data_IF_316772865165
#
_entry.id   IF_316772865165
#
_cell.length_a   1.000
_cell.length_b   1.000
_cell.length_c   1.000
_cell.angle_alpha   90.00
_cell.angle_beta   90.00
_cell.angle_gamma   90.00
#
_symmetry.space_group_name_H-M   'P 1'
#
loop_
_entity.id
_entity.type
_entity.pdbx_description
1 polymer ?
#
# COMPACT_ATOMS: atom_id res chain seq x y z
N UNK A 1 2.00 -15.96 2.68
CA UNK A 1 1.80 -16.74 3.55
C UNK A 1 0.63 -17.75 3.59
N UNK A 2 -0.04 -17.83 3.36
CA UNK A 2 -0.92 -19.08 3.07
C UNK A 2 0.10 -20.37 1.89
N UNK A 3 1.00 -19.96 0.98
CA UNK A 3 2.11 -20.90 0.47
C UNK A 3 2.81 -21.29 1.60
N UNK A 4 3.29 -20.41 2.73
CA UNK A 4 4.23 -20.76 3.55
C UNK A 4 3.46 -21.74 5.22
N UNK A 5 2.08 -21.72 4.92
CA UNK A 5 1.24 -22.18 5.70
C UNK A 5 0.91 -21.25 6.84
N UNK A 6 1.11 -20.15 6.99
CA UNK A 6 1.07 -19.52 7.47
C UNK A 6 -0.38 -18.34 7.20
N UNK A 7 -1.63 -18.91 8.64
CA UNK A 7 -2.58 -17.81 8.16
C UNK A 7 -2.67 -16.92 9.10
N UNK A 8 -3.48 -15.90 8.22
CA UNK A 8 -3.39 -14.36 9.13
C UNK A 8 -3.81 -14.09 10.12
N UNK A 9 -4.75 -14.77 10.37
CA UNK A 9 -5.56 -14.43 11.96
C UNK A 9 -4.67 -14.93 13.14
N UNK A 10 -3.58 -15.84 13.09
CA UNK A 10 -2.36 -15.88 13.77
C UNK A 10 -1.22 -15.03 13.67
N UNK A 11 -1.35 -14.42 13.13
CA UNK A 11 -0.50 -12.75 12.88
C UNK A 11 -1.19 -11.90 13.60
N UNK A 12 -0.28 -10.85 14.52
CA UNK A 12 -0.39 -9.71 15.17
C UNK A 12 -0.26 -8.64 13.70
N UNK A 13 -0.49 -7.53 14.38
CA UNK A 13 -0.84 -6.70 13.43
C UNK A 13 0.80 -6.41 12.52
N UNK A 14 1.58 -5.95 13.90
CA UNK A 14 3.32 -5.76 13.38
C UNK A 14 3.94 -6.88 12.85
N UNK A 15 3.68 -8.20 12.88
CA UNK A 15 4.12 -9.26 12.16
C UNK A 15 3.47 -9.14 11.10
N UNK A 16 2.08 -9.25 10.55
CA UNK A 16 1.41 -8.99 9.42
C UNK A 16 2.25 -7.75 8.62
N UNK A 17 2.75 -6.89 8.86
CA UNK A 17 3.25 -5.01 8.73
C UNK A 17 4.52 -5.95 7.98
N UNK A 18 5.10 -6.03 8.46
CA UNK A 18 6.65 -6.52 8.62
C UNK A 18 6.99 -7.67 7.15
N UNK A 19 5.77 -8.63 7.24
CA UNK A 19 5.81 -9.62 5.71
C UNK A 19 5.45 -9.17 4.69
N UNK A 20 4.60 -8.03 5.04
CA UNK A 20 3.97 -7.01 3.91
C UNK A 20 5.11 -6.06 3.17
N UNK A 21 6.33 -5.99 3.81
CA UNK A 21 6.94 -4.73 3.70
C UNK A 21 8.32 -5.44 2.82
N UNK A 22 8.73 -6.63 3.72
CA UNK A 22 9.58 -8.28 2.95
C UNK A 22 9.07 -8.35 2.11
N UNK A 23 7.93 -8.36 1.63
CA UNK A 23 7.20 -9.03 0.30
C UNK A 23 7.21 -7.82 -1.02
N UNK A 24 6.63 -6.53 -0.27
CA UNK A 24 7.06 -4.84 -1.18
C UNK A 24 8.67 -4.82 -1.91
N UNK A 25 9.66 -5.18 -1.12
CA UNK A 25 10.93 -4.78 -1.40
C UNK A 25 11.18 -6.00 -2.56
N UNK A 26 10.80 -7.17 -2.11
CA UNK A 26 11.45 -8.30 -2.96
C UNK A 26 10.69 -7.96 -4.31
N UNK A 27 9.58 -8.06 -4.10
CA UNK A 27 8.48 -7.69 -5.51
C UNK A 27 8.93 -6.72 -5.93
N UNK A 28 8.98 -5.26 -5.83
CA UNK A 28 9.35 -4.02 -6.14
C UNK A 28 10.10 -3.90 -6.85
N UNK A 29 11.50 -4.51 -5.92
CA UNK A 29 12.83 -4.68 -6.55
C UNK A 29 12.75 -5.64 -8.36
N UNK A 30 12.24 -6.32 -8.20
CA UNK A 30 11.71 -7.04 -9.42
C UNK A 30 11.33 -6.56 -10.28
N UNK A 31 10.19 -5.65 -10.10
CA UNK A 31 9.66 -4.89 -11.42
C UNK A 31 10.12 -3.80 -11.54
N UNK A 32 10.87 -2.80 -11.14
CA UNK A 32 11.51 -1.32 -10.89
C UNK A 32 12.66 -2.64 -12.00
N UNK A 33 13.60 -3.57 -11.78
CA UNK A 33 14.81 -4.16 -12.64
C UNK A 33 14.20 -4.64 -14.00
N UNK A 34 12.53 -4.85 -14.16
CA UNK A 34 12.73 -5.52 -15.38
C UNK A 34 11.69 -3.97 -16.37
N UNK A 35 11.18 -3.48 -15.54
CA UNK A 35 10.92 -2.16 -16.37
C UNK A 35 12.26 -0.99 -16.93
N UNK A 36 13.40 -0.92 -16.05
CA UNK A 36 14.98 -0.88 -16.60
C UNK A 36 15.36 -1.94 -17.22
N UNK A 37 14.89 -3.13 -17.31
CA UNK A 37 15.71 -4.08 -18.88
C UNK A 37 14.72 -3.90 -20.18
N UNK A 38 13.48 -3.46 -20.02
CA UNK A 38 12.49 -3.35 -21.21
C UNK A 38 13.05 -1.22 -21.51
N UNK A 39 14.00 -1.27 -20.71
CA UNK A 39 14.41 0.37 -21.79
C UNK A 39 13.13 1.65 -20.80
N UNK A 40 12.73 1.79 -19.99
CA UNK A 40 11.95 2.20 -19.20
C UNK A 40 12.59 3.84 -18.96
N UNK A 41 12.76 4.94 -19.57
CA UNK A 41 13.17 6.18 -19.24
C UNK A 41 12.51 6.73 -17.98
N UNK A 42 12.16 6.01 -16.96
CA UNK A 42 11.79 6.56 -15.45
C UNK A 42 12.38 7.53 -15.21
N UNK A 43 12.11 8.69 -14.11
CA UNK A 43 12.68 9.08 -13.02
C UNK A 43 13.25 8.22 -11.69
N UNK A 44 14.24 7.40 -11.83
CA UNK A 44 13.97 6.15 -11.17
C UNK A 44 14.73 6.99 -9.62
N UNK A 45 15.47 7.79 -9.32
CA UNK A 45 15.63 9.16 -8.17
C UNK A 45 14.44 9.11 -7.60
N UNK A 46 13.14 9.60 -8.52
CA UNK A 46 11.93 9.99 -7.58
C UNK A 46 11.21 8.66 -7.45
N UNK A 47 11.41 7.32 -7.69
CA UNK A 47 10.25 6.30 -7.61
C UNK A 47 9.89 6.34 -6.05
N UNK A 48 8.64 6.22 -6.01
CA UNK A 48 7.54 6.68 -4.75
C UNK A 48 6.62 5.15 -4.65
N UNK A 49 6.63 5.21 -3.52
CA UNK A 49 5.67 3.93 -3.45
C UNK A 49 4.49 4.40 -2.31
N UNK A 50 3.10 3.47 -2.77
CA UNK A 50 1.74 4.56 -1.66
C UNK A 50 1.81 4.45 -0.72
N UNK A 51 2.67 3.54 0.32
CA UNK A 51 2.61 3.89 1.49
C UNK A 51 4.22 4.08 2.27
N UNK A 52 4.74 5.11 1.61
CA UNK A 52 5.81 5.85 1.65
C UNK A 52 5.33 7.34 3.17
N UNK A 53 6.29 7.19 4.07
CA UNK A 53 5.82 8.31 4.88
C UNK A 53 4.99 9.33 4.13
N UNK A 54 5.75 10.12 3.41
CA UNK A 54 5.17 11.60 2.65
C UNK A 54 3.84 11.06 2.12
N UNK A 55 3.80 10.11 1.11
CA UNK A 55 2.70 9.77 1.00
C UNK A 55 1.19 9.16 1.38
N UNK A 56 1.39 8.42 2.46
CA UNK A 56 0.73 8.28 3.42
C UNK A 56 0.15 9.86 4.19
N UNK A 57 1.05 10.17 4.92
CA UNK A 57 0.79 11.46 5.51
C UNK A 57 -0.22 12.55 4.42
N UNK A 58 0.04 12.78 3.46
CA UNK A 58 -1.00 13.06 1.71
C UNK A 58 -2.41 12.55 2.26
N UNK A 59 -2.32 11.31 1.80
CA UNK A 59 -3.61 10.80 1.88
C UNK A 59 -4.51 11.09 3.42
N UNK A 60 -3.93 11.23 4.25
CA UNK A 60 -4.51 11.48 5.84
C UNK A 60 -5.06 12.34 5.77
N UNK A 61 -3.85 13.56 4.83
CA UNK A 61 -4.40 15.47 5.27
C UNK A 61 -5.58 15.49 4.26
N UNK A 62 -5.71 15.03 3.04
CA UNK A 62 -6.99 14.62 2.27
C UNK A 62 -8.21 14.20 2.64
N UNK A 63 -8.29 12.65 3.31
CA UNK A 63 -9.10 12.51 4.11
C UNK A 63 -9.69 13.50 5.01
N UNK A 64 -8.56 13.71 5.76
CA UNK A 64 -9.32 15.11 6.85
C UNK A 64 -10.19 16.04 6.15
N UNK A 65 -9.57 16.69 5.18
CA UNK A 65 -9.37 17.98 4.32
C UNK A 65 -11.37 17.90 3.80
N UNK A 66 -11.66 16.61 3.02
CA UNK A 66 -12.67 16.29 2.39
C UNK A 66 -14.12 16.44 3.29
N UNK A 67 -13.40 15.58 4.92
CA UNK A 67 -14.28 15.81 6.15
C UNK A 67 -14.39 16.52 6.53
N UNK A 68 -13.67 17.82 6.64
CA UNK A 68 -13.74 19.36 6.96
C UNK A 68 -14.99 19.98 6.33
N UNK A 69 -14.90 19.92 4.87
CA UNK A 69 -15.24 20.25 3.61
C UNK A 69 -16.90 19.66 3.65
N UNK A 70 -17.00 18.35 4.27
CA UNK A 70 -18.75 18.22 4.73
C UNK A 70 -18.72 17.21 2.94
N UNK A 71 -17.79 16.65 2.56
CA UNK A 71 -17.73 15.71 1.22
C UNK A 71 -17.45 14.37 2.16
N UNK A 72 -17.53 14.27 2.75
CA UNK A 72 -17.50 12.91 3.30
C UNK A 72 -18.46 12.37 4.43
N UNK A 73 -18.74 11.24 4.41
CA UNK A 73 -19.71 10.80 5.71
C UNK A 73 -19.89 9.24 6.18
N UNK A 74 -20.11 9.28 7.30
CA UNK A 74 -20.60 7.66 7.33
C UNK A 74 -21.65 7.11 7.21
N UNK A 75 -22.02 5.68 6.46
CA UNK A 75 -23.81 5.66 6.56
C UNK A 75 -23.76 4.37 6.60
N UNK A 76 -25.08 3.43 7.21
CA UNK A 76 -25.14 2.28 6.61
C UNK A 76 -25.60 1.97 5.21
N UNK A 77 -25.32 1.29 4.63
CA UNK A 77 -25.04 1.09 3.19
C UNK A 77 -25.00 -0.36 2.40
N UNK A 78 -25.78 -1.35 1.76
CA UNK A 78 -25.32 -2.28 1.11
C UNK A 78 -24.28 -2.17 0.49
N UNK A 79 -22.99 -3.41 0.98
CA UNK A 79 -21.51 -3.47 0.39
C UNK A 79 -21.27 -4.43 -0.09
N UNK A 80 -20.36 -4.78 -1.12
CA UNK A 80 -20.05 -6.07 -1.37
C UNK A 80 -19.16 -6.82 -0.57
N UNK A 81 -19.06 -7.78 0.25
CA UNK A 81 -18.79 -8.59 1.27
C UNK A 81 -17.95 -10.00 1.03
N UNK A 82 -16.71 -9.80 0.49
CA UNK A 82 -15.83 -10.88 0.49
C UNK A 82 -15.08 -11.01 1.98
#
# INVERSE_FOLDING_TARGET
>A
LREKGIKKSDLSREEFLNYAWEWKEKYGGIILHQLRKLGASCDWERTAFTMDKGYYEDVIKMFVDLYKKDKLYRGLRMVNWD
#
